data_IF_958875743986
#
_entry.id   IF_958875743986
#
_cell.length_a   1.000
_cell.length_b   1.000
_cell.length_c   1.000
_cell.angle_alpha   90.00
_cell.angle_beta   90.00
_cell.angle_gamma   90.00
#
_symmetry.space_group_name_H-M   'P 1'
#
loop_
_entity.id
_entity.type
_entity.pdbx_description
1 polymer ?
#
# COMPACT_ATOMS: atom_id res chain seq x y z
N UNK A 1 -20.44 -10.96 -6.77
CA UNK A 1 -21.05 -9.88 -5.62
C UNK A 1 -20.18 -9.87 -4.06
N UNK A 2 -19.24 -10.46 -3.93
CA UNK A 2 -17.96 -10.23 -3.07
C UNK A 2 -17.18 -8.77 -3.29
N UNK A 3 -17.01 -8.46 -4.75
CA UNK A 3 -16.26 -7.87 -5.25
C UNK A 3 -16.95 -6.42 -5.03
N UNK A 4 -18.21 -6.06 -5.32
CA UNK A 4 -19.07 -5.00 -5.15
C UNK A 4 -18.87 -4.52 -3.76
N UNK A 5 -19.34 -5.34 -2.91
CA UNK A 5 -19.04 -5.18 -1.23
C UNK A 5 -17.80 -5.03 -0.99
N UNK A 6 -16.87 -5.04 -1.45
CA UNK A 6 -15.24 -5.02 -1.21
C UNK A 6 -15.03 -3.72 -1.49
N UNK A 7 -15.22 -3.35 -3.08
CA UNK A 7 -15.99 -1.63 -3.39
C UNK A 7 -16.10 -1.01 -2.66
N UNK A 8 -17.25 -0.91 -2.15
CA UNK A 8 -17.55 0.06 -1.36
C UNK A 8 -17.26 0.02 0.12
N UNK A 9 -16.57 -1.10 0.70
CA UNK A 9 -15.87 -1.15 1.89
C UNK A 9 -14.66 -0.25 1.85
N UNK A 10 -13.76 -0.53 0.80
CA UNK A 10 -12.63 0.37 0.12
C UNK A 10 -12.92 1.64 0.04
N UNK A 11 -13.85 1.99 -0.86
CA UNK A 11 -14.81 4.11 -0.68
C UNK A 11 -14.71 3.73 0.87
N UNK A 12 -15.30 3.42 1.33
CA UNK A 12 -15.98 4.22 3.23
C UNK A 12 -14.41 4.44 3.51
N UNK A 13 -13.36 3.23 4.10
CA UNK A 13 -12.40 3.39 4.24
C UNK A 13 -11.28 4.81 3.65
N UNK A 14 -11.36 4.78 2.59
CA UNK A 14 -10.99 6.12 1.62
C UNK A 14 -11.34 7.18 2.12
N UNK A 15 -13.02 7.49 2.92
CA UNK A 15 -13.34 8.27 3.03
C UNK A 15 -12.81 8.83 4.33
N UNK A 16 -12.95 7.94 5.45
CA UNK A 16 -12.24 7.69 6.45
C UNK A 16 -11.27 8.51 6.75
N UNK A 17 -10.12 7.94 5.78
CA UNK A 17 -8.84 8.26 6.22
C UNK A 17 -8.68 9.41 5.19
N UNK A 18 -9.62 10.52 4.27
CA UNK A 18 -9.56 11.40 3.26
C UNK A 18 -8.72 12.62 4.03
N UNK A 19 -7.74 12.93 3.36
CA UNK A 19 -6.59 13.93 3.61
C UNK A 19 -7.31 15.33 2.53
N UNK A 20 -8.84 15.23 2.00
CA UNK A 20 -8.97 15.96 1.13
C UNK A 20 -10.40 16.62 1.44
N UNK A 21 -11.17 17.45 0.99
CA UNK A 21 -12.59 18.00 1.35
C UNK A 21 -13.50 16.74 2.04
N UNK A 22 -13.86 16.21 2.68
CA UNK A 22 -15.19 15.21 2.71
C UNK A 22 -16.29 15.51 2.25
N UNK A 23 -16.93 16.39 1.26
CA UNK A 23 -17.96 16.59 0.89
C UNK A 23 -17.43 16.53 -0.42
N UNK A 24 -16.45 16.75 -1.39
CA UNK A 24 -15.26 16.30 -2.48
C UNK A 24 -15.87 15.15 -2.60
N UNK A 25 -15.50 14.28 -1.38
CA UNK A 25 -15.51 12.74 -1.64
C UNK A 25 -16.65 12.38 -2.10
N UNK A 26 -17.99 12.96 -1.24
CA UNK A 26 -19.12 12.13 -1.43
C UNK A 26 -19.26 12.02 -2.89
N UNK A 27 -19.39 13.67 -3.13
CA UNK A 27 -19.89 14.46 -4.23
C UNK A 27 -19.66 13.45 -5.81
N UNK A 28 -17.98 13.32 -5.63
CA UNK A 28 -17.70 12.92 -6.60
C UNK A 28 -17.84 11.37 -6.62
N UNK A 29 -18.22 10.82 -5.40
CA UNK A 29 -18.35 9.06 -5.44
C UNK A 29 -19.84 8.80 -6.05
N UNK A 30 -21.07 9.96 -6.17
CA UNK A 30 -21.97 9.40 -6.44
C UNK A 30 -22.53 10.20 -8.22
N UNK A 31 -20.54 10.90 -8.51
CA UNK A 31 -20.72 11.71 -9.87
C UNK A 31 -20.76 12.63 -10.11
N UNK A 32 -21.32 13.40 -8.90
CA UNK A 32 -21.37 15.26 -8.56
C UNK A 32 -19.91 15.36 -8.71
N UNK A 33 -19.26 15.74 -9.96
CA UNK A 33 -17.85 16.39 -10.52
C UNK A 33 -17.62 18.03 -9.54
N UNK A 34 -17.48 17.65 -8.30
CA UNK A 34 -16.66 19.11 -8.17
C UNK A 34 -15.34 19.05 -7.55
N UNK A 35 -14.43 19.78 -7.66
CA UNK A 35 -13.37 20.31 -7.26
C UNK A 35 -13.13 21.46 -6.25
N UNK A 36 -13.73 22.18 -6.02
CA UNK A 36 -14.03 23.03 -4.93
C UNK A 36 -14.34 22.76 -3.81
N UNK A 37 -13.12 23.05 -2.41
CA UNK A 37 -13.28 23.04 -0.85
C UNK A 37 -14.91 23.27 -0.69
N UNK A 38 -15.64 23.01 0.53
CA UNK A 38 -16.84 23.15 1.30
C UNK A 38 -16.48 23.96 1.96
N UNK A 39 -15.33 24.48 2.77
CA UNK A 39 -15.34 25.46 3.94
C UNK A 39 -15.97 24.60 5.19
N UNK A 40 -16.78 24.02 5.18
CA UNK A 40 -17.34 23.50 6.49
C UNK A 40 -17.49 21.90 6.75
N UNK A 41 -16.14 21.48 6.60
CA UNK A 41 -15.81 20.31 7.21
C UNK A 41 -14.84 20.41 7.80
N UNK A 42 -14.26 18.94 8.65
CA UNK A 42 -12.99 19.06 9.40
C UNK A 42 -12.19 19.24 8.41
N UNK A 43 -11.62 18.71 7.66
CA UNK A 43 -10.80 18.84 6.43
C UNK A 43 -10.78 20.17 6.09
N UNK A 44 -11.84 20.79 6.06
CA UNK A 44 -11.34 22.02 5.38
C UNK A 44 -10.92 23.57 6.46
N UNK A 45 -11.26 22.85 8.01
CA UNK A 45 -10.89 23.42 9.30
C UNK A 45 -10.04 23.27 9.40
N UNK A 46 -9.28 22.36 9.06
CA UNK A 46 -7.79 22.05 9.64
C UNK A 46 -7.24 21.38 8.49
N UNK A 47 -6.85 22.39 7.42
CA UNK A 47 -6.19 21.35 6.23
C UNK A 47 -4.66 20.49 6.42
N UNK A 48 -4.60 19.62 6.10
CA UNK A 48 -3.53 19.06 5.94
C UNK A 48 -2.02 19.53 5.09
N UNK A 49 -0.86 19.34 5.70
CA UNK A 49 0.14 20.16 5.02
C UNK A 49 0.27 19.71 3.25
N UNK A 50 -0.12 20.68 2.82
CA UNK A 50 -0.03 20.80 1.00
C UNK A 50 1.64 20.59 0.69
N UNK A 51 1.40 20.43 -0.80
CA UNK A 51 2.86 20.24 -1.07
C UNK A 51 1.83 20.35 -3.31
N UNK A 52 3.14 21.08 -3.73
CA UNK A 52 2.65 20.93 -5.24
C UNK A 52 3.01 19.18 -5.77
N UNK A 53 1.95 18.84 -6.21
CA UNK A 53 1.56 17.68 -6.97
C UNK A 53 1.36 17.23 -8.03
N UNK A 54 1.27 18.60 -8.78
CA UNK A 54 1.54 18.60 -10.21
C UNK A 54 2.23 17.13 -11.32
N UNK A 55 3.30 17.28 -10.94
CA UNK A 55 4.33 16.19 -11.09
C UNK A 55 3.64 15.15 -11.22
N UNK A 56 3.05 14.94 -10.03
CA UNK A 56 2.94 13.27 -9.44
C UNK A 56 1.37 13.11 -9.99
N UNK A 57 0.59 13.95 -10.09
CA UNK A 57 -0.51 13.84 -10.77
C UNK A 57 -0.36 13.42 -12.10
N UNK A 58 0.52 13.97 -13.03
CA UNK A 58 0.80 13.90 -14.47
C UNK A 58 1.19 12.76 -14.33
N UNK A 59 1.99 11.80 -13.59
CA UNK A 59 2.99 10.66 -13.75
C UNK A 59 1.51 8.95 -13.09
N UNK A 60 1.15 9.56 -12.52
CA UNK A 60 -0.40 9.02 -12.14
C UNK A 60 -1.27 8.78 -13.47
N UNK A 61 -1.91 9.97 -13.88
CA UNK A 61 -2.86 10.21 -14.76
C UNK A 61 -2.42 9.50 -16.19
N UNK A 62 -0.77 9.62 -16.20
CA UNK A 62 -0.63 9.27 -17.82
C UNK A 62 -0.32 7.67 -17.35
N UNK A 63 0.26 7.13 -16.53
CA UNK A 63 0.76 5.83 -16.29
C UNK A 63 -1.24 5.24 -16.60
N UNK A 64 -2.10 5.58 -15.59
CA UNK A 64 -3.83 4.90 -16.29
C UNK A 64 -4.09 5.19 -17.51
N UNK A 65 -3.75 6.33 -18.12
CA UNK A 65 -4.02 6.59 -19.52
C UNK A 65 -3.42 5.48 -20.31
N UNK A 66 -2.13 5.24 -20.05
CA UNK A 66 -0.80 4.34 -20.85
C UNK A 66 -1.40 2.72 -20.77
N UNK A 67 -1.88 2.47 -19.58
CA UNK A 67 -2.89 1.09 -19.15
C UNK A 67 -3.90 0.87 -19.74
N UNK A 68 -4.14 1.69 -20.55
CA UNK A 68 -5.65 1.33 -20.98
C UNK A 68 -7.18 1.58 -20.64
N UNK A 69 -6.63 2.35 -19.01
CA UNK A 69 -7.57 2.22 -17.67
C UNK A 69 -8.31 1.19 -17.61
N UNK A 70 -8.01 -0.14 -17.55
CA UNK A 70 -7.92 -1.42 -17.22
C UNK A 70 -8.05 -2.10 -16.19
N UNK A 71 -6.48 -1.38 -15.38
CA UNK A 71 -6.34 -2.09 -14.03
C UNK A 71 -6.76 -0.77 -12.96
N UNK A 72 -6.70 -1.92 -12.07
CA UNK A 72 -6.81 -1.15 -10.25
C UNK A 72 -5.37 -0.39 -10.09
N UNK A 73 -6.17 -0.04 -8.56
CA UNK A 73 -4.91 0.83 -8.26
C UNK A 73 -3.48 0.15 -7.70
N UNK A 74 -3.11 -1.13 -7.40
CA UNK A 74 -2.24 -1.97 -6.89
C UNK A 74 -1.70 -2.02 -7.82
N UNK A 75 -2.08 -2.49 -9.25
CA UNK A 75 -1.28 -2.70 -10.47
C UNK A 75 -0.73 -1.82 -11.01
N UNK A 76 -1.45 -0.23 -10.52
CA UNK A 76 -0.48 0.80 -11.20
C UNK A 76 -0.24 1.57 -10.80
N UNK A 77 0.14 1.23 -9.23
CA UNK A 77 0.97 1.66 -8.76
C UNK A 77 2.33 1.07 -8.54
N UNK A 78 2.28 -0.39 -8.81
CA UNK A 78 3.16 -1.41 -9.38
C UNK A 78 3.85 -0.79 -10.70
N UNK A 79 3.32 -0.27 -11.80
CA UNK A 79 3.87 0.17 -12.85
C UNK A 79 4.59 1.25 -12.26
N UNK A 80 4.51 2.14 -11.60
CA UNK A 80 4.40 3.67 -11.49
C UNK A 80 5.90 3.81 -10.48
N UNK A 81 6.19 2.83 -9.90
CA UNK A 81 7.39 2.07 -8.94
C UNK A 81 8.17 1.34 -9.74
N UNK A 82 7.88 0.85 -10.92
CA UNK A 82 8.54 0.29 -11.32
C UNK A 82 9.16 -1.62 -10.96
N UNK A 83 7.79 -2.24 -10.69
CA UNK A 83 7.98 -3.26 -9.59
C UNK A 83 8.43 -4.49 -10.44
N UNK A 84 9.03 -5.26 -10.40
CA UNK A 84 9.33 -6.12 -10.83
C UNK A 84 8.34 -7.81 -10.61
N UNK A 85 7.08 -7.36 -11.91
CA UNK A 85 6.00 -8.27 -11.46
C UNK A 85 5.74 -9.14 -13.04
N UNK A 86 5.74 -10.48 -13.31
CA UNK A 86 5.11 -10.71 -14.15
C UNK A 86 4.48 -10.56 -15.15
N UNK A 87 2.84 -10.05 -14.50
CA UNK A 87 1.99 -9.70 -15.07
C UNK A 87 2.60 -7.98 -15.72
N UNK A 88 3.45 -7.75 -14.86
CA UNK A 88 4.27 -5.95 -15.59
C UNK A 88 4.36 -6.33 -17.13
N UNK A 89 5.22 -7.57 -17.30
CA UNK A 89 6.11 -8.08 -18.04
C UNK A 89 5.02 -8.65 -19.05
N UNK A 90 4.19 -9.30 -18.81
CA UNK A 90 3.13 -10.07 -19.92
C UNK A 90 2.16 -9.51 -20.43
N UNK A 91 1.94 -7.80 -19.84
CA UNK A 91 1.67 -6.58 -20.62
C UNK A 91 2.65 -5.97 -21.44
N UNK A 92 3.96 -6.07 -20.96
CA UNK A 92 4.51 -5.33 -22.07
C UNK A 92 5.06 -3.84 -21.64
N UNK A 93 4.60 -3.73 -20.15
CA UNK A 93 4.16 -2.48 -19.63
C UNK A 93 5.71 -1.81 -18.48
N UNK A 94 6.38 -2.89 -18.48
CA UNK A 94 7.85 -2.26 -18.35
C UNK A 94 8.63 -1.48 -19.29
N UNK A 95 7.97 -1.77 -20.95
CA UNK A 95 8.20 -1.32 -21.92
C UNK A 95 8.29 0.66 -21.93
N UNK A 96 7.28 1.02 -21.28
CA UNK A 96 6.40 2.48 -21.21
C UNK A 96 7.38 3.03 -20.62
N UNK A 97 7.38 4.60 -20.92
CA UNK A 97 8.33 5.40 -20.42
C UNK A 97 7.89 6.09 -18.42
N UNK A 98 6.64 5.91 -18.28
CA UNK A 98 6.15 5.95 -17.34
C UNK A 98 6.30 4.72 -16.20
N UNK A 99 6.99 3.44 -16.41
CA UNK A 99 7.39 2.65 -15.84
C UNK A 99 9.07 3.22 -15.19
N UNK A 100 8.74 2.88 -13.52
CA UNK A 100 9.42 3.07 -12.73
C UNK A 100 9.96 4.69 -12.84
N UNK A 101 8.79 5.60 -13.19
CA UNK A 101 9.26 6.70 -13.01
C UNK A 101 9.09 7.52 -11.47
N UNK A 102 8.44 6.80 -10.68
CA UNK A 102 7.95 6.74 -9.07
C UNK A 102 8.72 6.32 -8.16
N UNK A 103 9.61 5.44 -8.71
CA UNK A 103 10.53 4.56 -8.29
C UNK A 103 11.43 5.14 -6.71
N UNK A 104 11.64 6.47 -6.54
CA UNK A 104 11.61 7.06 -5.43
C UNK A 104 10.89 7.11 -3.89
N UNK A 105 9.35 7.26 -4.22
CA UNK A 105 8.51 7.29 -3.74
C UNK A 105 7.82 6.07 -2.72
N UNK A 106 7.61 6.20 -1.73
CA UNK A 106 6.67 4.51 -1.21
C UNK A 106 5.47 4.36 -1.80
N UNK A 107 5.58 3.45 -1.38
CA UNK A 107 3.99 2.66 -2.34
C UNK A 107 2.79 3.35 -1.55
N UNK A 108 2.84 3.82 -0.61
CA UNK A 108 1.99 4.18 0.39
C UNK A 108 1.46 5.67 -0.53
N UNK A 109 2.56 6.53 -0.37
CA UNK A 109 2.29 7.55 -1.39
C UNK A 109 1.83 7.62 -2.74
N UNK A 110 2.60 6.65 -3.52
CA UNK A 110 1.44 6.87 -4.58
C UNK A 110 -0.13 6.55 -4.31
N UNK A 111 -0.54 4.94 -3.08
CA UNK A 111 -1.43 5.16 -3.08
C UNK A 111 -2.39 6.08 -2.84
N UNK A 112 -2.19 7.11 -1.98
CA UNK A 112 -2.46 8.79 -1.39
C UNK A 112 -2.75 9.36 -2.59
N UNK A 113 -1.42 9.74 -3.46
CA UNK A 113 -1.70 10.55 -4.84
C UNK A 113 -2.89 10.20 -5.57
N UNK A 114 -3.14 8.97 -5.88
CA UNK A 114 -4.32 8.46 -6.93
C UNK A 114 -5.80 8.26 -6.03
N UNK A 115 -5.59 8.35 -4.56
CA UNK A 115 -7.05 8.37 -3.80
C UNK A 115 -7.47 9.83 -3.61
N UNK A 116 -6.27 10.97 -3.66
CA UNK A 116 -6.72 12.11 -4.05
C UNK A 116 -6.97 12.55 -5.15
N UNK A 117 -6.51 12.26 -6.58
CA UNK A 117 -7.12 12.11 -7.65
C UNK A 117 -8.76 11.76 -7.50
N UNK A 118 -8.98 10.61 -7.17
CA UNK A 118 -10.36 10.08 -7.39
C UNK A 118 -11.11 10.85 -6.23
N UNK A 119 -10.74 11.53 -5.44
CA UNK A 119 -11.18 12.38 -4.13
C UNK A 119 -11.66 13.81 -4.79
N UNK A 120 -11.16 14.20 -5.95
CA UNK A 120 -11.07 15.23 -6.69
C UNK A 120 -11.87 15.65 -8.16
N UNK A 121 -12.48 13.94 -8.05
CA UNK A 121 -12.90 13.96 -9.77
C UNK A 121 -12.40 13.60 -10.76
N UNK A 122 -10.32 13.53 -10.80
CA UNK A 122 -9.75 13.63 -12.13
C UNK A 122 -9.96 12.09 -12.02
N UNK A 123 -10.08 11.07 -11.58
CA UNK A 123 -10.33 9.58 -11.51
C UNK A 123 -11.38 9.01 -11.13
N UNK A 124 -11.77 7.99 -11.53
CA UNK A 124 -13.06 7.25 -11.15
C UNK A 124 -12.72 5.88 -11.03
N UNK A 125 -13.33 5.03 -10.26
CA UNK A 125 -12.90 3.32 -10.05
C UNK A 125 -14.44 2.77 -10.85
N UNK A 126 -14.17 2.55 -11.59
CA UNK A 126 -15.36 1.47 -12.60
C UNK A 126 -15.72 -0.15 -11.96
N UNK A 127 -16.45 -0.25 -10.65
CA UNK A 127 -16.86 -0.94 -10.29
C UNK A 127 -17.04 -2.10 -11.23
N UNK A 128 -17.84 -2.19 -12.25
CA UNK A 128 -18.14 -3.19 -13.24
C UNK A 128 -16.48 -3.70 -13.92
N UNK A 129 -15.70 -2.93 -13.98
CA UNK A 129 -14.18 -3.42 -14.55
C UNK A 129 -13.20 -3.76 -13.09
N UNK A 130 -13.87 -4.02 -12.30
CA UNK A 130 -12.47 -4.84 -11.27
C UNK A 130 -12.06 -4.07 -10.51
N UNK A 131 -12.85 -2.55 -10.62
CA UNK A 131 -12.47 -1.30 -9.82
C UNK A 131 -11.08 -0.65 -10.79
N UNK A 132 -11.25 -1.00 -12.18
CA UNK A 132 -10.56 -0.32 -12.60
C UNK A 132 -10.40 1.39 -12.39
N UNK A 133 -9.32 2.05 -12.61
CA UNK A 133 -8.94 3.58 -12.64
C UNK A 133 -9.21 3.81 -14.25
N UNK A 134 -10.05 4.95 -13.95
CA UNK A 134 -10.59 5.64 -15.33
C UNK A 134 -10.21 7.00 -15.24
N UNK A 135 -9.99 7.91 -16.31
CA UNK A 135 -9.76 9.52 -16.55
C UNK A 135 -11.21 10.07 -16.55
N UNK A 136 -11.43 10.88 -15.84
CA UNK A 136 -12.55 11.97 -16.56
C UNK A 136 -12.21 13.17 -17.32
N UNK A 137 -13.17 13.78 -17.64
CA UNK A 137 -12.98 14.89 -18.35
C UNK A 137 -11.98 16.09 -17.56
N UNK A 138 -12.04 15.95 -16.27
CA UNK A 138 -11.43 17.11 -15.21
C UNK A 138 -9.95 16.60 -15.41
N UNK A 139 -9.38 15.24 -15.77
CA UNK A 139 -7.89 15.25 -15.72
C UNK A 139 -7.51 15.56 -16.77
N UNK A 140 -7.69 16.17 -17.62
CA UNK A 140 -6.83 16.90 -19.13
C UNK A 140 -5.69 17.94 -19.04
N UNK A 141 -6.59 19.33 -17.85
CA UNK A 141 -5.96 20.14 -18.09
C UNK A 141 -4.50 19.83 -16.76
N UNK A 142 -4.62 18.76 -15.84
CA UNK A 142 -4.01 18.83 -14.98
C UNK A 142 -2.57 17.85 -16.23
N UNK A 143 -3.07 16.74 -16.85
CA UNK A 143 -2.27 15.89 -17.93
C UNK A 143 -1.31 16.95 -18.90
N UNK A 144 -1.85 17.83 -19.07
CA UNK A 144 -1.13 19.01 -20.30
C UNK A 144 -0.23 19.67 -19.48
N UNK A 145 -0.49 20.05 -17.76
CA UNK A 145 0.39 21.26 -17.33
C UNK A 145 -0.31 22.35 -17.34
N UNK A 146 -1.72 22.49 -17.76
CA UNK A 146 -1.64 24.00 -18.14
C UNK A 146 -2.43 24.40 -16.68
N UNK A 147 -2.79 23.17 -15.84
CA UNK A 147 -2.93 23.57 -14.32
C UNK A 147 -2.28 22.48 -13.59
N UNK A 148 -1.70 23.80 -12.43
CA UNK A 148 -1.06 23.30 -10.97
C UNK A 148 -2.55 22.23 -10.16
N UNK A 149 -1.57 20.91 -9.68
CA UNK A 149 -2.33 21.05 -8.73
C UNK A 149 -1.80 20.89 -6.77
N UNK A 150 -2.93 21.26 -5.93
CA UNK A 150 -1.95 21.24 -4.80
C UNK A 150 -2.47 19.76 -4.05
N UNK A 151 -1.50 18.94 -3.98
CA UNK A 151 -2.04 17.64 -2.97
C UNK A 151 -1.91 17.17 -1.20
N UNK A 152 -2.43 17.11 -1.09
CA UNK A 152 -2.13 16.66 0.86
C UNK A 152 -0.80 15.85 0.77
N UNK A 153 -0.28 16.36 1.76
CA UNK A 153 1.12 15.11 1.83
C UNK A 153 0.96 13.65 2.28
N UNK A 154 0.64 12.95 1.86
CA UNK A 154 0.95 11.74 2.40
C UNK A 154 1.15 11.14 3.52
N UNK A 155 0.00 11.09 4.48
CA UNK A 155 0.31 10.30 5.99
C UNK A 155 1.03 9.10 5.75
N UNK A 156 2.55 9.17 6.03
CA UNK A 156 2.72 8.07 6.14
C UNK A 156 2.81 7.27 7.55
N UNK A 157 1.77 6.33 7.50
CA UNK A 157 1.70 5.41 8.38
C UNK A 157 2.85 4.51 8.98
N UNK A 158 3.99 5.01 9.35
CA UNK A 158 4.79 3.83 10.11
C UNK A 158 4.42 3.09 10.83
N UNK A 159 3.97 1.67 10.04
CA UNK A 159 3.77 0.65 10.86
C UNK A 159 4.91 0.39 11.65
N UNK A 160 4.67 0.40 12.58
CA UNK A 160 5.95 -0.11 13.75
C UNK A 160 6.22 -1.75 13.41
N UNK A 161 7.36 -2.23 12.82
CA UNK A 161 7.97 -3.22 12.64
C UNK A 161 7.33 -4.61 13.58
N UNK A 162 6.00 -5.29 13.32
CA UNK A 162 5.61 -6.20 14.38
C UNK A 162 6.91 -7.12 14.51
N UNK A 163 7.32 -6.92 15.99
CA UNK A 163 8.33 -7.88 15.88
C UNK A 163 8.48 -9.45 15.95
N UNK A 164 9.39 -10.03 14.72
CA UNK A 164 8.82 -11.64 14.52
C UNK A 164 9.04 -12.01 15.86
N UNK A 165 8.02 -12.52 16.74
CA UNK A 165 8.32 -13.46 17.67
C UNK A 165 8.23 -15.18 17.12
N UNK A 166 10.23 -14.99 17.87
CA UNK A 166 10.42 -16.43 17.27
C UNK A 166 9.40 -17.35 18.02
N UNK A 167 8.89 -18.36 17.57
CA UNK A 167 8.20 -19.36 18.65
C UNK A 167 9.48 -19.82 19.07
N UNK A 168 9.40 -20.11 20.30
CA UNK A 168 10.44 -20.95 21.11
C UNK A 168 9.34 -22.04 21.58
N UNK A 169 9.43 -22.96 20.84
CA UNK A 169 8.47 -24.29 21.12
C UNK A 169 9.55 -25.18 21.81
N UNK A 170 9.53 -25.17 23.07
CA UNK A 170 9.92 -26.77 23.54
C UNK A 170 9.88 -26.58 25.23
N UNK A 171 8.62 -27.88 25.64
CA UNK A 171 8.79 -28.51 27.20
C UNK A 171 8.08 -27.54 28.17
N UNK A 172 7.01 -27.49 27.37
CA UNK A 172 6.08 -27.98 28.78
C UNK A 172 5.91 -29.15 29.17
N UNK A 173 6.39 -30.02 29.67
CA UNK A 173 6.06 -30.92 30.51
C UNK A 173 5.34 -30.93 31.51
N UNK A 174 4.42 -31.71 31.75
CA UNK A 174 3.17 -31.75 32.85
C UNK A 174 3.78 -31.71 34.08
N UNK A 175 3.76 -31.46 35.55
CA UNK A 175 3.45 -31.93 36.32
C UNK A 175 2.96 -30.88 37.79
N UNK A 176 2.07 -31.65 37.55
CA UNK A 176 0.59 -31.03 38.87
C UNK A 176 1.51 -31.63 39.97
N UNK A 177 1.87 -30.88 40.94
CA UNK A 177 1.73 -31.40 42.39
C UNK A 177 2.19 -30.23 43.40
N UNK A 178 1.50 -29.84 44.25
CA UNK A 178 0.92 -28.93 45.65
C UNK A 178 1.92 -29.89 46.68
N UNK A 179 2.45 -29.12 47.47
CA UNK A 179 3.54 -29.37 48.56
C UNK A 179 3.73 -30.31 49.16
N UNK A 180 4.44 -31.83 49.11
CA UNK A 180 4.55 -32.33 51.04
C UNK A 180 5.79 -33.47 50.32
N UNK A 181 6.77 -33.58 51.25
CA UNK A 181 7.57 -34.77 51.40
C UNK A 181 8.99 -34.32 50.74
N UNK A 182 10.38 -33.50 51.58
CA UNK A 182 11.26 -34.17 51.13
C UNK A 182 11.98 -34.76 50.80
N UNK A 183 12.97 -34.28 49.57
CA UNK A 183 14.17 -35.42 49.78
C UNK A 183 15.19 -34.64 48.59
N UNK A 184 16.16 -33.32 48.89
CA UNK A 184 17.09 -32.87 47.58
C UNK A 184 18.28 -34.35 48.12
N UNK A 185 18.43 -34.89 46.93
CA UNK A 185 19.84 -34.87 46.64
C UNK A 185 20.48 -35.21 45.11
N UNK A 186 21.47 -33.91 45.22
CA UNK A 186 21.88 -34.05 44.10
C UNK A 186 22.40 -34.98 42.85
N UNK A 187 22.87 -34.47 41.83
CA UNK A 187 23.94 -35.32 40.91
C UNK A 187 23.52 -34.13 39.42
N UNK A 188 24.46 -33.51 39.24
CA UNK A 188 25.09 -33.14 38.04
C UNK A 188 25.43 -34.26 36.97
N UNK A 189 25.69 -34.35 35.74
CA UNK A 189 26.76 -33.93 35.03
C UNK A 189 26.94 -32.79 33.58
N UNK A 190 28.58 -31.99 33.78
CA UNK A 190 28.45 -31.52 32.92
C UNK A 190 29.35 -31.84 31.24
N UNK A 191 29.50 -31.43 30.64
CA UNK A 191 30.61 -30.96 29.62
C UNK A 191 30.59 -32.45 28.42
N UNK A 192 30.73 -32.07 27.21
CA UNK A 192 31.21 -31.21 26.34
C UNK A 192 31.66 -32.17 25.52
N UNK A 193 31.69 -31.13 23.99
CA UNK A 193 32.48 -30.78 22.59
C UNK A 193 32.46 -32.69 21.93
N UNK A 194 31.94 -31.78 20.83
CA UNK A 194 32.95 -32.37 19.37
C UNK A 194 33.26 -33.91 18.88
N UNK A 195 32.36 -33.98 17.63
CA UNK A 195 33.50 -34.57 16.27
C UNK A 195 32.80 -34.33 15.01
N UNK A 196 33.35 -33.96 14.49
CA UNK A 196 33.03 -33.74 12.57
C UNK A 196 34.43 -34.71 12.89
N UNK A 197 33.93 -35.39 11.57
CA UNK A 197 34.97 -36.23 10.78
C UNK A 197 34.39 -35.79 9.32
N UNK A 198 35.92 -35.39 8.94
CA UNK A 198 36.21 -34.71 7.63
C UNK A 198 36.87 -36.56 6.53
N UNK A 199 35.99 -36.23 5.37
CA UNK A 199 36.76 -37.25 4.03
C UNK A 199 38.73 -36.88 4.02
N UNK A 200 39.14 -37.92 3.69
CA UNK A 200 40.28 -37.47 2.87
C UNK A 200 41.30 -38.97 2.99
N UNK A 201 40.94 -40.08 2.13
CA UNK A 201 41.43 -40.57 0.54
C UNK A 201 43.27 -40.85 1.29
N UNK A 202 43.10 -42.40 1.19
CA UNK A 202 44.01 -43.10 0.55
C UNK A 202 45.21 -42.91 -0.37
N UNK A 203 46.61 -43.32 0.31
CA UNK A 203 47.96 -43.86 -0.17
C UNK A 203 48.97 -43.11 -0.59
N UNK A 204 50.33 -43.79 -0.80
CA UNK A 204 50.88 -44.93 -0.02
C UNK A 204 51.88 -44.44 0.70
#
# INVERSE_FOLDING_TARGET
MQDIERHKLNAMGAFAEAQTCRRLVLLNYFGEGRQEPCGNCDICLDPPKQYDGSTDAQIALSTIGRVNQRFGMGYVVEVIRGANNQRIRDYGHDKLKVYGMGRDKSHEHWVSVIRQLIHLGLVTQNIAQHSALQLTEAARPVLRGESSLQLAVPRIVALKPKAMQKNRSAATMIANCSPNYANCVNRLPMKAMSRRTWCLTTLP
#
